data_IF_470529245523
#
_entry.id   IF_470529245523
#
_cell.length_a   1.000
_cell.length_b   1.000
_cell.length_c   1.000
_cell.angle_alpha   90.00
_cell.angle_beta   90.00
_cell.angle_gamma   90.00
#
_symmetry.space_group_name_H-M   'P 1'
#
loop_
_entity.id
_entity.type
_entity.pdbx_description
1 polymer ?
#
# COMPACT_ATOMS: atom_id res chain seq x y z
N UNK A 1 -8.91 -4.92 -46.15
CA UNK A 1 -8.17 -4.84 -45.39
C UNK A 1 -8.25 -4.52 -43.66
N UNK A 2 -8.00 -5.57 -43.00
CA UNK A 2 -8.29 -5.31 -41.59
C UNK A 2 -6.95 -4.81 -40.68
N UNK A 3 -7.74 -4.09 -39.97
CA UNK A 3 -6.87 -3.08 -39.13
C UNK A 3 -5.96 -4.86 -37.91
N UNK A 4 -4.72 -4.74 -37.90
CA UNK A 4 -4.42 -5.78 -36.78
C UNK A 4 -4.38 -5.03 -35.89
N UNK A 5 -5.01 -5.54 -34.74
CA UNK A 5 -4.96 -5.60 -33.93
C UNK A 5 -3.69 -5.70 -32.97
N UNK A 6 -2.59 -4.69 -32.10
CA UNK A 6 -1.31 -5.32 -31.86
C UNK A 6 -1.64 -5.88 -30.26
N UNK A 7 -1.24 -6.60 -30.12
CA UNK A 7 -1.15 -7.82 -28.99
C UNK A 7 -0.33 -7.27 -27.73
N UNK A 8 -1.08 -6.46 -27.01
CA UNK A 8 -0.52 -6.31 -25.88
C UNK A 8 -0.60 -6.41 -24.85
N UNK A 9 -1.44 -7.94 -24.65
CA UNK A 9 -2.05 -8.13 -23.11
C UNK A 9 -1.24 -8.89 -22.05
N UNK A 10 -0.12 -9.33 -22.56
CA UNK A 10 0.76 -10.66 -22.14
C UNK A 10 2.25 -10.12 -20.79
N UNK A 11 2.85 -9.04 -21.08
CA UNK A 11 3.85 -8.61 -20.34
C UNK A 11 3.23 -7.87 -18.90
N UNK A 12 1.84 -7.20 -18.85
CA UNK A 12 1.29 -6.70 -17.53
C UNK A 12 0.98 -7.69 -16.55
N UNK A 13 0.50 -8.74 -16.73
CA UNK A 13 0.04 -9.92 -16.31
C UNK A 13 1.01 -9.87 -14.88
N UNK A 14 1.89 -10.43 -14.99
CA UNK A 14 3.47 -10.52 -14.05
C UNK A 14 3.91 -8.83 -12.87
N UNK A 15 3.83 -8.15 -13.94
CA UNK A 15 3.51 -6.86 -13.06
C UNK A 15 2.74 -6.63 -12.50
N UNK A 16 1.21 -5.79 -12.94
CA UNK A 16 0.16 -6.21 -12.04
C UNK A 16 -0.19 -6.74 -10.42
N UNK A 17 0.31 -8.34 -11.24
CA UNK A 17 0.42 -8.87 -9.65
C UNK A 17 1.34 -9.13 -8.48
N UNK A 18 2.57 -8.72 -9.18
CA UNK A 18 3.74 -8.15 -7.78
C UNK A 18 3.17 -6.57 -7.55
N UNK A 19 2.70 -6.02 -8.22
CA UNK A 19 2.09 -4.29 -8.20
C UNK A 19 0.93 -4.52 -6.87
N UNK A 20 0.23 -5.21 -6.96
CA UNK A 20 -1.12 -5.27 -6.31
C UNK A 20 -0.69 -5.96 -4.83
N UNK A 21 0.01 -7.04 -4.78
CA UNK A 21 0.52 -7.60 -3.62
C UNK A 21 1.54 -6.51 -2.93
N UNK A 22 2.51 -5.72 -3.54
CA UNK A 22 3.29 -4.48 -3.02
C UNK A 22 2.26 -3.80 -2.10
N UNK A 23 1.02 -3.38 -2.61
CA UNK A 23 0.35 -2.25 -1.98
C UNK A 23 -0.76 -2.64 -0.90
N UNK A 24 -1.30 -4.30 -1.28
CA UNK A 24 -1.57 -4.34 -0.13
C UNK A 24 -0.54 -4.81 1.21
N UNK A 25 0.43 -4.98 0.98
CA UNK A 25 1.12 -5.07 1.88
C UNK A 25 1.30 -3.97 2.58
N UNK A 26 1.55 -2.89 1.77
CA UNK A 26 1.95 -1.33 2.19
C UNK A 26 0.58 -0.78 2.85
N UNK A 27 -0.56 -1.07 2.81
CA UNK A 27 -2.00 -1.03 3.71
C UNK A 27 -2.10 -2.00 5.04
N UNK A 28 -1.33 -3.39 4.74
CA UNK A 28 -1.44 -3.30 6.25
C UNK A 28 -0.47 -3.47 6.88
N UNK A 29 0.85 -2.69 6.56
CA UNK A 29 1.43 -1.76 7.12
C UNK A 29 1.03 -0.94 8.30
N UNK A 30 0.39 -0.32 7.26
CA UNK A 30 -0.30 0.78 8.18
C UNK A 30 -1.31 0.23 9.48
N UNK A 31 -2.21 -0.33 9.74
CA UNK A 31 -2.75 -1.25 10.29
C UNK A 31 -1.97 -1.89 11.38
N UNK A 32 -0.88 -2.82 10.78
CA UNK A 32 0.29 -3.88 11.97
C UNK A 32 0.59 -2.64 13.19
N UNK A 33 1.85 -1.63 12.16
CA UNK A 33 2.27 -0.30 12.67
C UNK A 33 1.28 -0.01 13.83
N UNK A 34 0.27 0.25 13.90
CA UNK A 34 -0.72 0.92 14.88
C UNK A 34 -1.57 0.18 15.79
N UNK A 35 -1.36 -1.27 15.59
CA UNK A 35 -1.38 -2.21 16.56
C UNK A 35 -0.08 -3.29 17.22
N UNK A 36 1.02 -2.57 16.88
CA UNK A 36 2.01 -3.08 17.53
C UNK A 36 2.04 -3.13 18.69
N UNK A 37 2.79 -3.18 19.62
CA UNK A 37 3.27 -3.21 21.21
C UNK A 37 4.87 -4.09 21.49
N UNK A 38 5.49 -3.39 22.45
CA UNK A 38 6.86 -3.90 22.45
C UNK A 38 6.72 -5.41 22.64
N UNK A 39 5.68 -6.19 23.54
CA UNK A 39 5.67 -7.88 23.55
C UNK A 39 5.58 -8.31 22.16
N UNK A 40 5.01 -7.72 21.21
CA UNK A 40 4.31 -8.39 19.73
C UNK A 40 4.26 -7.25 18.76
N UNK A 41 6.02 -7.11 18.54
CA UNK A 41 6.68 -6.51 17.21
C UNK A 41 5.68 -6.50 15.42
N UNK A 42 5.07 -5.62 15.16
CA UNK A 42 4.19 -5.95 14.48
C UNK A 42 4.47 -4.97 12.85
N UNK A 43 6.26 -4.98 12.71
CA UNK A 43 6.72 -4.02 11.76
C UNK A 43 7.15 -4.82 10.51
N UNK A 44 6.52 -5.88 10.02
CA UNK A 44 7.33 -6.68 9.27
C UNK A 44 6.73 -6.26 7.57
N UNK A 45 5.79 -5.71 7.49
CA UNK A 45 5.34 -5.00 6.48
C UNK A 45 5.58 -3.83 6.34
N UNK A 46 6.70 -3.00 7.26
CA UNK A 46 7.32 -1.36 7.06
C UNK A 46 8.30 -1.54 6.22
N UNK A 47 9.09 -0.78 5.58
CA UNK A 47 9.93 -0.74 4.58
C UNK A 47 11.18 -0.96 5.35
N UNK A 48 12.25 -1.19 4.93
CA UNK A 48 13.01 -1.17 5.69
C UNK A 48 14.01 -0.28 4.93
N UNK A 49 14.79 0.09 6.27
CA UNK A 49 16.16 1.24 6.27
C UNK A 49 15.84 2.35 6.82
N UNK A 50 16.69 3.14 7.03
CA UNK A 50 17.32 4.43 8.43
C UNK A 50 16.44 5.79 7.70
N UNK A 51 16.14 5.48 6.34
CA UNK A 51 15.29 6.83 6.03
C UNK A 51 13.62 6.53 6.13
N UNK A 52 12.95 5.80 6.24
CA UNK A 52 11.84 5.21 6.84
C UNK A 52 10.90 6.04 7.74
N UNK A 53 10.04 5.52 7.30
CA UNK A 53 8.68 6.43 8.64
C UNK A 53 9.25 5.84 9.63
N UNK A 54 9.01 4.31 9.31
CA UNK A 54 8.68 3.25 10.58
C UNK A 54 10.17 3.42 11.71
N UNK A 55 9.85 3.89 12.65
CA UNK A 55 10.67 4.27 13.73
C UNK A 55 11.64 3.26 14.23
N UNK A 56 10.57 1.41 14.48
CA UNK A 56 11.52 0.29 14.67
C UNK A 56 12.19 0.05 13.83
N UNK A 57 11.70 0.41 12.23
CA UNK A 57 12.89 -0.11 11.25
C UNK A 57 14.23 0.53 11.14
N UNK A 58 14.12 1.56 11.55
CA UNK A 58 14.95 2.54 11.64
C UNK A 58 16.04 2.14 12.64
N UNK A 59 14.88 1.97 13.81
CA UNK A 59 16.16 1.26 15.28
C UNK A 59 16.77 0.38 14.93
N UNK A 60 16.39 -0.61 14.17
CA UNK A 60 17.43 -2.25 13.36
C UNK A 60 18.45 -1.25 12.46
N UNK A 61 18.24 -0.95 11.97
CA UNK A 61 19.28 -0.45 10.76
C UNK A 61 20.09 0.40 11.46
N UNK A 62 19.81 1.05 12.40
CA UNK A 62 20.91 1.67 13.33
C UNK A 62 21.32 1.16 14.74
N UNK A 63 21.04 -0.28 14.66
CA UNK A 63 21.72 -0.97 16.39
C UNK A 63 20.96 -0.35 17.17
N UNK A 64 19.57 0.27 17.26
CA UNK A 64 19.15 0.95 18.60
C UNK A 64 17.88 0.34 19.15
N UNK A 65 17.55 -1.00 18.83
CA UNK A 65 16.52 -1.86 18.90
C UNK A 65 16.40 -1.97 20.57
N UNK A 66 17.35 -1.82 21.54
CA UNK A 66 17.50 -2.06 23.10
C UNK A 66 16.77 -1.22 23.29
N UNK A 67 16.24 0.31 23.09
CA UNK A 67 16.42 1.19 23.94
C UNK A 67 14.82 1.75 22.81
N UNK A 68 14.70 1.10 21.74
CA UNK A 68 13.27 1.34 21.34
C UNK A 68 11.92 0.82 21.88
N UNK A 69 11.24 1.99 22.02
CA UNK A 69 9.47 1.42 22.41
C UNK A 69 8.97 2.50 21.73
N UNK A 70 7.88 0.87 21.30
CA UNK A 70 6.75 1.08 20.47
C UNK A 70 5.87 2.57 21.39
N UNK A 71 4.94 2.69 20.36
CA UNK A 71 3.90 3.89 20.53
C UNK A 71 2.64 3.23 21.01
N UNK A 72 1.67 3.97 22.21
CA UNK A 72 0.37 2.70 22.78
C UNK A 72 -0.50 2.24 21.53
N UNK A 73 -0.60 0.96 21.43
CA UNK A 73 -1.45 0.28 20.08
C UNK A 73 -2.56 1.17 20.68
N UNK A 74 -3.37 0.86 19.25
CA UNK A 74 -4.79 1.18 19.19
C UNK A 74 -5.71 0.10 20.54
N UNK A 75 -6.61 0.59 20.66
CA UNK A 75 -7.90 -0.06 21.74
C UNK A 75 -8.50 -1.19 20.90
N UNK A 76 -8.66 -2.44 21.33
CA UNK A 76 -9.27 -3.60 21.09
C UNK A 76 -10.50 -3.09 20.04
N UNK A 77 -11.12 -2.72 20.20
CA UNK A 77 -12.74 -2.31 20.29
C UNK A 77 -12.48 -1.58 18.46
N UNK A 78 -11.54 -0.61 18.31
CA UNK A 78 -11.23 0.06 17.40
C UNK A 78 -11.01 -0.77 16.40
N UNK A 79 -9.51 -1.25 17.29
CA UNK A 79 -9.14 -2.82 15.89
C UNK A 79 -9.73 -3.72 15.44
N UNK A 80 -10.98 -3.72 16.12
CA UNK A 80 -12.15 -4.60 15.30
C UNK A 80 -13.06 -4.08 14.25
N UNK A 81 -13.40 -2.52 14.88
CA UNK A 81 -14.05 -1.83 14.22
C UNK A 81 -13.85 -1.70 12.34
N UNK A 82 -12.20 -1.38 12.76
CA UNK A 82 -10.98 -0.41 11.69
C UNK A 82 -10.80 -1.69 10.75
N UNK A 83 -10.43 -2.90 10.93
CA UNK A 83 -9.74 -4.14 10.85
C UNK A 83 -10.90 -4.72 8.97
N UNK A 84 -12.26 -4.68 9.07
CA UNK A 84 -12.93 -4.76 7.90
C UNK A 84 -12.99 -3.71 6.82
N UNK A 85 -12.72 -2.80 7.26
CA UNK A 85 -12.08 -1.45 6.31
C UNK A 85 -10.97 -1.77 6.10
N UNK A 86 -10.11 -2.49 6.45
CA UNK A 86 -8.41 -2.87 5.69
C UNK A 86 -8.71 -3.70 4.71
N UNK A 87 -9.28 -4.88 5.22
CA UNK A 87 -9.53 -6.01 4.08
C UNK A 87 -10.30 -5.66 2.86
N UNK A 88 -11.81 -4.89 2.98
CA UNK A 88 -11.97 -4.26 1.87
C UNK A 88 -10.87 -3.89 1.38
N UNK A 89 -10.66 -2.12 1.80
CA UNK A 89 -9.35 -1.73 0.72
C UNK A 89 -8.19 -2.50 0.24
N UNK A 90 -7.91 -3.55 0.84
CA UNK A 90 -6.82 -4.71 0.57
C UNK A 90 -7.37 -5.74 -0.54
N UNK A 91 -8.63 -5.32 -1.40
CA UNK A 91 -9.32 -6.18 -2.23
C UNK A 91 -8.54 -6.58 -3.55
N UNK A 92 -7.61 -7.29 -4.12
CA UNK A 92 -7.23 -7.64 -4.96
C UNK A 92 -7.95 -7.04 -6.54
N UNK A 93 -9.00 -7.06 -6.76
CA UNK A 93 -10.00 -6.51 -7.82
C UNK A 93 -9.57 -4.89 -7.67
N UNK A 94 -9.86 -4.13 -6.07
CA UNK A 94 -9.49 -3.09 -6.14
C UNK A 94 -8.21 -2.43 -6.51
N UNK A 95 -7.24 -3.10 -5.86
CA UNK A 95 -5.59 -2.92 -5.92
C UNK A 95 -5.34 -3.06 -7.52
N UNK A 96 -5.89 -4.44 -8.58
CA UNK A 96 -5.45 -4.12 -9.92
C UNK A 96 -5.97 -3.27 -10.43
N UNK A 97 -7.02 -2.29 -10.09
CA UNK A 97 -7.54 -1.26 -10.90
C UNK A 97 -6.75 0.43 -10.50
N UNK A 98 -5.67 0.36 -9.66
CA UNK A 98 -4.73 1.30 -9.09
C UNK A 98 -3.52 1.05 -9.89
N UNK A 99 -3.13 -0.33 -10.57
CA UNK A 99 -2.02 -0.40 -10.81
C UNK A 99 -1.97 0.50 -12.46
N UNK A 100 -3.03 0.57 -13.06
CA UNK A 100 -3.46 0.35 -14.42
C UNK A 100 -3.65 2.23 -14.51
N UNK A 101 -3.29 3.18 -13.69
CA UNK A 101 -3.22 4.24 -14.03
C UNK A 101 -4.53 4.70 -13.97
N UNK A 102 -6.03 4.29 -14.12
CA UNK A 102 -7.05 5.15 -14.51
C UNK A 102 -7.77 5.14 -13.22
N UNK A 103 -7.15 6.10 -12.63
CA UNK A 103 -7.93 6.59 -11.34
C UNK A 103 -7.98 8.48 -11.20
N UNK A 104 -7.00 8.71 -12.26
CA UNK A 104 -7.57 10.21 -12.64
C UNK A 104 -9.20 9.95 -12.93
N UNK A 105 -9.64 10.90 -11.89
CA UNK A 105 -11.53 11.20 -11.94
C UNK A 105 -10.99 12.63 -13.10
N UNK A 106 -12.16 12.22 -14.10
CA UNK A 106 -12.07 12.76 -15.25
C UNK A 106 -12.63 14.52 -15.11
N UNK A 107 -12.93 14.62 -13.72
CA UNK A 107 -13.49 15.85 -13.23
C UNK A 107 -12.45 16.83 -12.33
N UNK A 108 -11.16 16.20 -11.86
CA UNK A 108 -9.93 16.64 -10.88
C UNK A 108 -9.22 17.20 -11.86
N UNK A 109 -9.37 17.54 -13.21
CA UNK A 109 -8.42 19.04 -13.97
C UNK A 109 -8.99 19.71 -14.75
N UNK A 110 -8.85 21.03 -14.51
CA UNK A 110 -9.55 22.17 -15.47
C UNK A 110 -8.48 21.60 -17.33
N UNK A 111 -7.87 20.66 -17.40
CA UNK A 111 -7.03 20.57 -18.62
C UNK A 111 -8.26 19.28 -19.75
N UNK A 112 -9.37 19.42 -19.58
CA UNK A 112 -9.79 18.22 -20.48
C UNK A 112 -10.60 19.50 -21.69
N UNK A 113 -10.15 20.57 -21.63
CA UNK A 113 -10.70 21.87 -22.27
C UNK A 113 -9.78 21.80 -23.98
N UNK A 114 -7.89 20.79 -23.59
CA UNK A 114 -7.12 21.38 -24.59
C UNK A 114 -6.84 20.00 -24.95
N UNK A 115 -7.63 18.86 -25.08
CA UNK A 115 -7.55 18.24 -25.83
C UNK A 115 -8.48 18.10 -27.18
N UNK A 116 -9.25 19.10 -27.43
CA UNK A 116 -10.26 19.04 -28.63
C UNK A 116 -9.91 20.18 -29.42
N UNK A 117 -8.48 20.21 -30.25
CA UNK A 117 -8.50 20.99 -31.48
C UNK A 117 -7.15 20.39 -32.19
#
# INVERSE_FOLDING_TARGET
MGFQFCSEKKVNKGIGDRGSENMKKAVWSTLLHKISMDENPQHQNCPEGVENWCKWQRAVATGQLEHFKDDPSLNSVIQNVIRPIYEDVSNNDLLKRCLGGNTQNNNETFITSWKRT
#
